data_IF_314862949937
#
_entry.id   IF_314862949937
#
_cell.length_a   1.000
_cell.length_b   1.000
_cell.length_c   1.000
_cell.angle_alpha   90.00
_cell.angle_beta   90.00
_cell.angle_gamma   90.00
#
_symmetry.space_group_name_H-M   'P 1'
#
loop_
_entity.id
_entity.type
_entity.pdbx_description
1 polymer ?
#
# COMPACT_ATOMS: atom_id res chain seq x y z
N UNK A 1 -16.35 -32.20 -41.90
CA UNK A 1 -14.91 -32.62 -40.71
C UNK A 1 -13.84 -31.84 -41.28
N UNK A 2 -13.46 -31.38 -39.97
CA UNK A 2 -12.37 -30.70 -39.45
C UNK A 2 -11.26 -29.42 -41.03
N UNK A 3 -11.86 -28.30 -40.09
CA UNK A 3 -10.78 -27.66 -40.00
C UNK A 3 -11.12 -26.14 -38.49
N UNK A 4 -10.91 -27.08 -37.66
CA UNK A 4 -9.71 -26.83 -36.56
C UNK A 4 -9.51 -25.47 -36.48
N UNK A 5 -9.44 -24.65 -35.20
CA UNK A 5 -8.98 -23.80 -34.45
C UNK A 5 -8.87 -22.31 -35.31
N UNK A 6 -10.16 -21.88 -34.20
CA UNK A 6 -10.67 -20.50 -34.21
C UNK A 6 -9.57 -19.88 -32.77
N UNK A 7 -9.01 -18.47 -33.15
CA UNK A 7 -8.34 -17.49 -32.46
C UNK A 7 -7.54 -17.87 -30.79
N UNK A 8 -6.06 -17.80 -31.26
CA UNK A 8 -5.35 -17.42 -29.79
C UNK A 8 -5.45 -15.79 -29.50
N UNK A 9 -5.64 -15.85 -27.89
CA UNK A 9 -5.40 -14.56 -27.29
C UNK A 9 -5.41 -13.07 -27.53
N UNK A 10 -5.34 -12.46 -26.91
CA UNK A 10 -5.13 -11.27 -26.47
C UNK A 10 -6.30 -10.23 -25.46
N UNK A 11 -5.80 -10.34 -24.33
CA UNK A 11 -6.46 -9.85 -22.70
C UNK A 11 -6.17 -8.43 -22.67
N UNK A 12 -6.88 -7.53 -23.23
CA UNK A 12 -6.74 -6.39 -23.36
C UNK A 12 -6.96 -6.04 -21.76
N UNK A 13 -5.93 -5.81 -21.41
CA UNK A 13 -6.22 -5.37 -19.80
C UNK A 13 -7.12 -4.06 -19.31
N UNK A 14 -7.69 -4.23 -18.63
CA UNK A 14 -8.79 -3.18 -17.59
C UNK A 14 -8.01 -2.14 -17.58
N UNK A 15 -7.91 -0.71 -18.42
CA UNK A 15 -7.01 0.63 -17.81
C UNK A 15 -7.77 0.70 -16.30
N UNK A 16 -6.91 0.41 -15.17
CA UNK A 16 -7.32 0.89 -14.01
C UNK A 16 -6.01 1.97 -13.90
N UNK A 17 -7.19 3.16 -14.29
CA UNK A 17 -5.93 4.42 -13.58
C UNK A 17 -5.82 3.96 -12.43
N UNK A 18 -4.63 3.35 -11.90
CA UNK A 18 -4.16 3.63 -10.97
C UNK A 18 -3.16 4.85 -10.85
N UNK A 19 -3.09 5.95 -10.02
CA UNK A 19 -2.18 6.58 -10.04
C UNK A 19 -0.68 5.59 -9.47
N UNK A 20 0.08 6.20 -10.32
CA UNK A 20 1.42 4.91 -10.38
C UNK A 20 1.87 5.28 -8.78
N UNK A 21 2.54 3.93 -8.73
CA UNK A 21 2.41 3.60 -7.18
C UNK A 21 4.08 4.46 -6.95
N UNK A 22 4.07 4.87 -5.73
CA UNK A 22 5.26 5.65 -6.19
C UNK A 22 7.05 4.78 -5.70
N UNK A 23 7.96 4.75 -6.66
CA UNK A 23 9.02 4.19 -6.98
C UNK A 23 9.84 3.92 -5.37
N UNK A 24 9.71 2.95 -5.03
CA UNK A 24 10.41 2.58 -3.85
C UNK A 24 11.21 1.69 -3.77
N UNK A 25 11.98 1.17 -5.08
CA UNK A 25 12.60 0.22 -5.51
C UNK A 25 14.06 0.09 -4.62
N UNK A 26 14.15 1.17 -3.74
CA UNK A 26 15.69 2.10 -3.19
C UNK A 26 15.01 1.45 -1.97
N UNK A 27 14.25 1.34 -1.31
CA UNK A 27 13.47 1.18 -0.04
C UNK A 27 13.38 -0.51 0.67
N UNK A 28 14.77 -0.40 1.77
CA UNK A 28 14.42 -2.01 2.32
C UNK A 28 13.16 -2.02 3.20
N UNK A 29 12.02 -2.51 2.98
CA UNK A 29 10.72 -2.76 3.04
C UNK A 29 10.35 -4.61 2.89
N UNK A 30 10.63 -5.45 3.98
CA UNK A 30 10.17 -6.67 3.12
C UNK A 30 8.77 -6.83 2.63
N UNK A 31 9.09 -8.05 1.75
CA UNK A 31 7.15 -7.76 1.22
C UNK A 31 6.33 -8.19 2.50
N UNK A 32 6.95 -9.21 3.41
CA UNK A 32 6.14 -9.63 4.64
C UNK A 32 5.76 -8.20 5.48
N UNK A 33 6.61 -7.87 5.83
CA UNK A 33 6.03 -6.35 6.70
C UNK A 33 4.88 -5.75 5.70
N UNK A 34 5.12 -5.03 4.45
CA UNK A 34 4.40 -4.13 3.78
C UNK A 34 2.72 -5.12 3.75
N UNK A 35 2.75 -6.72 3.29
CA UNK A 35 1.48 -6.83 4.07
C UNK A 35 0.64 -7.01 5.51
N UNK A 36 1.99 -7.21 6.32
CA UNK A 36 1.77 -7.50 7.62
C UNK A 36 0.99 -6.18 8.05
N UNK A 37 1.88 -4.86 7.68
CA UNK A 37 1.13 -3.93 7.75
C UNK A 37 0.04 -3.29 7.65
N UNK A 38 -0.30 -3.63 5.74
CA UNK A 38 -1.74 -3.22 5.26
C UNK A 38 -2.91 -4.32 6.08
N UNK A 39 -2.45 -5.52 6.60
CA UNK A 39 -3.26 -6.02 7.25
C UNK A 39 -3.58 -5.90 8.18
N UNK A 40 -2.53 -5.39 8.99
CA UNK A 40 -3.42 -5.28 10.87
C UNK A 40 -3.89 -4.17 10.55
N UNK A 41 -3.28 -2.59 9.95
CA UNK A 41 -4.09 -1.22 9.75
C UNK A 41 -5.55 -1.34 9.47
N UNK A 42 -6.03 -2.78 7.94
CA UNK A 42 -7.48 -3.01 7.60
C UNK A 42 -7.76 -3.15 9.34
N UNK A 43 -7.90 -4.18 10.00
CA UNK A 43 -8.43 -4.22 10.96
C UNK A 43 -8.22 -3.76 11.99
N UNK A 44 -7.69 -2.68 12.17
CA UNK A 44 -8.20 -1.25 12.62
C UNK A 44 -8.65 -0.63 12.05
N UNK A 45 -8.97 -0.20 10.88
CA UNK A 45 -9.74 1.07 10.04
C UNK A 45 -11.14 0.67 10.47
N UNK A 46 -11.51 1.01 11.44
CA UNK A 46 -13.07 0.40 11.89
C UNK A 46 -13.88 1.43 11.56
N UNK A 47 -15.21 1.39 11.06
CA UNK A 47 -15.67 2.53 10.20
C UNK A 47 -15.89 2.73 9.05
N UNK A 48 -14.63 2.35 8.39
CA UNK A 48 -14.41 2.42 6.89
C UNK A 48 -15.27 1.22 6.02
N UNK A 49 -15.31 1.29 4.80
CA UNK A 49 -15.81 0.13 3.89
C UNK A 49 -14.41 -0.83 3.86
N UNK A 50 -14.29 -2.18 3.63
CA UNK A 50 -12.84 -2.94 2.74
C UNK A 50 -12.26 -2.38 2.06
N UNK A 51 -12.78 -1.75 1.04
CA UNK A 51 -12.29 -1.03 -0.25
C UNK A 51 -11.58 0.35 0.31
N UNK A 52 -12.57 1.06 1.56
CA UNK A 52 -11.61 2.33 1.62
C UNK A 52 -10.55 1.79 2.69
N UNK A 53 -10.46 1.06 3.04
CA UNK A 53 -9.46 0.57 4.49
C UNK A 53 -8.71 0.14 3.43
N UNK A 54 -8.45 -0.54 2.46
CA UNK A 54 -7.69 -1.26 1.73
C UNK A 54 -6.68 -0.10 0.99
N UNK A 55 -7.70 0.93 0.56
CA UNK A 55 -7.19 1.97 -0.05
C UNK A 55 -5.92 2.93 0.96
N UNK A 56 -6.93 3.44 1.97
CA UNK A 56 -6.57 4.07 3.08
C UNK A 56 -5.00 3.46 3.85
N UNK A 57 -5.00 2.44 3.79
CA UNK A 57 -3.95 1.06 4.54
C UNK A 57 -3.08 1.55 3.41
N UNK A 58 -3.31 1.33 1.93
CA UNK A 58 -2.15 0.85 1.32
C UNK A 58 -1.20 2.46 1.34
N UNK A 59 -2.05 3.51 1.53
CA UNK A 59 -1.71 4.78 1.87
C UNK A 59 -0.75 5.34 2.19
N UNK A 60 -0.82 4.63 3.68
CA UNK A 60 -0.39 5.28 4.98
C UNK A 60 1.00 4.53 5.10
N UNK A 61 1.03 3.36 4.06
CA UNK A 61 2.29 2.51 4.45
C UNK A 61 3.08 3.51 3.29
N UNK A 62 3.06 3.84 2.10
CA UNK A 62 3.10 4.80 0.82
C UNK A 62 3.60 5.89 2.05
N UNK A 63 3.06 6.36 2.61
CA UNK A 63 3.81 7.67 3.25
C UNK A 63 4.95 6.96 4.39
N UNK A 64 4.44 5.57 5.03
CA UNK A 64 5.83 5.44 5.96
C UNK A 64 6.95 5.08 5.15
N UNK A 65 6.98 4.13 3.63
CA UNK A 65 8.13 4.44 2.78
C UNK A 65 8.78 5.57 2.49
N UNK A 66 7.82 6.87 2.37
CA UNK A 66 8.46 7.27 1.64
C UNK A 66 9.12 8.64 2.79
N UNK A 67 9.41 8.59 4.18
CA UNK A 67 9.85 8.71 5.03
C UNK A 67 11.38 8.16 5.71
N UNK A 68 10.88 6.81 5.34
CA UNK A 68 11.74 6.37 5.75
C UNK A 68 12.37 5.24 5.15
N UNK A 69 13.82 4.94 5.35
CA UNK A 69 14.51 4.15 4.50
C UNK A 69 14.55 2.32 4.86
N UNK A 70 13.86 1.85 5.81
CA UNK A 70 13.79 1.10 6.13
C UNK A 70 12.88 0.57 6.92
N UNK A 71 12.30 -0.59 7.14
CA UNK A 71 11.43 -1.02 8.29
C UNK A 71 12.00 -0.90 9.89
N UNK A 72 13.01 -0.72 9.89
CA UNK A 72 14.62 -0.75 11.11
C UNK A 72 14.47 0.69 11.68
N UNK A 73 14.57 1.96 10.32
CA UNK A 73 14.76 3.04 10.93
C UNK A 73 13.18 3.35 11.28
N UNK A 74 12.20 3.13 10.33
CA UNK A 74 10.66 3.72 11.06
C UNK A 74 10.59 3.29 12.41
N UNK A 75 10.86 1.77 12.58
CA UNK A 75 10.51 1.72 14.31
C UNK A 75 11.37 1.83 15.22
N UNK A 76 12.83 2.95 15.21
CA UNK A 76 13.51 3.31 15.53
C UNK A 76 13.09 4.57 15.99
N UNK A 77 12.57 5.42 14.74
CA UNK A 77 12.59 6.56 14.66
C UNK A 77 10.53 7.25 15.37
N UNK A 78 10.17 6.13 15.27
CA UNK A 78 8.71 5.88 15.99
C UNK A 78 8.63 6.08 17.35
N UNK A 79 9.50 5.29 17.91
CA UNK A 79 9.40 5.00 18.85
C UNK A 79 9.85 6.33 20.04
N UNK A 80 10.50 7.54 19.42
CA UNK A 80 10.87 8.47 19.52
C UNK A 80 9.86 9.66 19.21
N UNK A 81 8.96 9.66 18.51
CA UNK A 81 8.45 10.41 18.20
C UNK A 81 6.73 10.44 18.75
N UNK A 82 6.49 12.02 18.98
CA UNK A 82 5.01 12.35 19.75
C UNK A 82 3.73 11.45 18.90
N UNK A 83 2.69 10.71 19.63
CA UNK A 83 1.94 9.97 18.70
C UNK A 83 0.96 10.90 17.49
N UNK A 84 1.11 12.56 17.86
CA UNK A 84 0.74 13.37 16.68
C UNK A 84 1.04 13.35 15.60
N UNK A 85 2.60 13.25 15.49
CA UNK A 85 3.86 13.26 14.05
C UNK A 85 3.25 11.95 13.55
N UNK A 86 3.28 10.96 14.34
CA UNK A 86 2.86 9.93 13.57
C UNK A 86 1.53 9.83 13.24
N UNK A 87 0.53 10.29 13.61
CA UNK A 87 -1.20 10.86 13.12
C UNK A 87 -0.56 12.16 11.48
N UNK A 88 -0.03 12.45 12.14
CA UNK A 88 0.42 13.83 10.99
C UNK A 88 1.30 13.67 9.86
N UNK A 89 1.98 12.24 9.69
CA UNK A 89 2.62 11.69 9.11
C UNK A 89 1.70 10.47 8.12
N UNK A 90 0.96 9.93 9.20
CA UNK A 90 0.85 8.23 8.32
C UNK A 90 -0.58 7.98 8.14
N UNK A 91 -1.38 9.16 8.83
CA UNK A 91 -2.71 9.37 8.95
C UNK A 91 -3.44 10.23 8.18
N UNK A 92 -3.48 11.33 8.14
CA UNK A 92 -3.84 13.02 7.85
C UNK A 92 -3.82 12.61 6.42
N UNK A 93 -2.65 12.58 5.87
CA UNK A 93 -2.37 12.04 4.01
C UNK A 93 -3.77 11.37 3.69
N UNK A 94 -4.11 10.39 4.42
CA UNK A 94 -4.63 9.41 3.95
C UNK A 94 -6.30 9.25 3.99
N UNK A 95 -6.45 9.97 5.19
CA UNK A 95 -8.11 10.35 5.46
C UNK A 95 -8.61 10.95 3.99
N UNK A 96 -9.30 10.44 3.02
CA UNK A 96 -9.98 11.17 1.80
C UNK A 96 -11.31 10.65 1.93
#
# INVERSE_FOLDING_TARGET
MKHVMMWAAATALLLSCGESEPDFSGKDFSQEFKEGYVKSCQAQARGMSASDAKKYCKCSLNQLMTFWDSEEAAGLDMQGMAPYEIQRILVTPCMK
#
